data_IF_098750822004
#
_entry.id   IF_098750822004
#
_cell.length_a   1.000
_cell.length_b   1.000
_cell.length_c   1.000
_cell.angle_alpha   90.00
_cell.angle_beta   90.00
_cell.angle_gamma   90.00
#
_symmetry.space_group_name_H-M   'P 1'
#
loop_
_entity.id
_entity.type
_entity.pdbx_description
1 polymer ?
#
# COMPACT_ATOMS: atom_id res chain seq x y z
N UNK A 1 -14.54 -7.84 -2.51
CA UNK A 1 -13.72 -8.77 -1.67
C UNK A 1 -12.37 -7.89 -1.02
N UNK A 2 -11.62 -7.66 -1.70
CA UNK A 2 -10.56 -6.94 -1.45
C UNK A 2 -10.76 -5.82 -0.44
N UNK A 3 -11.64 -4.70 -0.51
CA UNK A 3 -12.14 -3.54 0.37
C UNK A 3 -12.63 -4.21 1.24
N UNK A 4 -13.20 -5.26 1.84
CA UNK A 4 -14.05 -5.56 3.29
C UNK A 4 -12.57 -6.35 3.48
N UNK A 5 -12.00 -7.33 2.82
CA UNK A 5 -10.62 -7.97 3.78
C UNK A 5 -9.66 -6.70 4.32
N UNK A 6 -9.83 -5.49 3.18
CA UNK A 6 -8.65 -4.54 2.96
C UNK A 6 -9.61 -3.90 5.00
N UNK A 7 -10.79 -3.81 4.68
CA UNK A 7 -11.32 -2.80 6.30
C UNK A 7 -10.94 -4.00 7.31
N UNK A 8 -11.11 -5.28 7.00
CA UNK A 8 -11.24 -6.45 8.14
C UNK A 8 -10.16 -6.13 8.80
N UNK A 9 -9.11 -5.77 8.47
CA UNK A 9 -7.38 -6.07 8.77
C UNK A 9 -6.66 -4.64 9.07
N UNK A 10 -7.17 -3.69 8.14
CA UNK A 10 -6.41 -2.26 8.67
C UNK A 10 -7.00 -0.91 10.05
N UNK A 11 -8.33 -1.28 9.66
CA UNK A 11 -8.77 -0.71 11.07
C UNK A 11 -8.62 -1.22 12.17
N UNK A 12 -7.99 -2.53 12.83
CA UNK A 12 -7.55 -2.99 14.35
C UNK A 12 -6.65 -2.25 14.26
N UNK A 13 -5.72 -1.83 13.07
CA UNK A 13 -4.07 -1.75 13.19
C UNK A 13 -3.90 -0.51 13.45
N UNK A 14 -4.94 0.81 12.96
CA UNK A 14 -5.06 2.15 13.51
C UNK A 14 -3.91 2.65 14.73
N UNK A 15 -3.80 2.08 15.47
CA UNK A 15 -2.71 1.63 16.80
C UNK A 15 -1.70 1.65 16.80
N UNK A 16 -1.69 0.75 15.88
CA UNK A 16 0.13 0.31 15.50
C UNK A 16 0.71 1.44 15.31
N UNK A 17 2.34 1.30 15.75
CA UNK A 17 3.37 2.33 15.51
C UNK A 17 3.76 2.58 13.77
N UNK A 18 3.77 1.24 13.33
CA UNK A 18 4.01 1.02 11.73
C UNK A 18 3.24 -0.08 10.93
N UNK A 19 3.53 0.04 9.96
CA UNK A 19 2.49 -0.85 9.04
C UNK A 19 3.44 -1.50 8.30
N UNK A 20 2.69 -2.98 7.56
CA UNK A 20 3.65 -3.38 6.74
C UNK A 20 2.51 -3.43 5.72
N UNK A 21 2.54 -3.28 4.75
CA UNK A 21 1.68 -4.26 3.71
C UNK A 21 2.13 -5.18 2.85
N UNK A 22 1.25 -6.28 2.92
CA UNK A 22 2.00 -7.26 1.77
C UNK A 22 1.35 -7.77 0.50
N UNK A 23 2.18 -7.21 -0.57
CA UNK A 23 0.82 -6.88 -1.81
C UNK A 23 1.81 -8.41 -3.11
N UNK A 24 2.13 -9.03 -2.50
CA UNK A 24 2.94 -10.66 -3.06
C UNK A 24 1.82 -11.10 -3.20
N UNK A 25 1.97 -11.55 -4.53
CA UNK A 25 0.92 -12.59 -5.47
C UNK A 25 -0.35 -11.79 -5.13
N UNK A 26 -0.77 -10.78 -5.12
CA UNK A 26 -1.70 -9.61 -5.82
C UNK A 26 -1.83 -10.03 -7.49
N UNK A 27 -3.07 -10.68 -7.70
CA UNK A 27 -2.97 -10.83 -8.95
C UNK A 27 -3.52 -10.03 -10.18
N UNK A 28 -4.23 -8.63 -8.78
CA UNK A 28 -4.88 -7.46 -10.04
C UNK A 28 -6.57 -7.19 -9.18
N UNK A 29 -6.66 -6.59 -9.85
CA UNK A 29 -8.28 -5.88 -9.30
C UNK A 29 -8.61 -4.22 -9.84
N UNK A 30 -9.33 -3.40 -9.07
CA UNK A 30 -9.55 -2.61 -9.51
C UNK A 30 -9.70 -2.11 -8.01
N UNK A 31 -9.03 -2.12 -6.62
CA UNK A 31 -9.20 -1.55 -5.66
C UNK A 31 -7.75 -0.95 -4.80
N UNK A 32 -6.71 -0.48 -5.98
CA UNK A 32 -5.71 -0.10 -5.23
C UNK A 32 -6.18 1.59 -5.14
N UNK A 33 -6.62 2.49 -5.94
CA UNK A 33 -7.10 3.72 -5.61
C UNK A 33 -7.80 3.89 -4.42
N UNK A 34 -8.41 3.14 -3.90
CA UNK A 34 -9.20 3.37 -2.72
C UNK A 34 -8.13 2.90 -1.60
N UNK A 35 -7.36 1.70 -1.60
CA UNK A 35 -6.45 1.55 -0.72
C UNK A 35 -5.55 2.96 -0.27
N UNK A 36 -4.81 3.04 -1.45
CA UNK A 36 -3.54 4.31 -1.48
C UNK A 36 -4.37 5.85 -0.80
N UNK A 37 -5.58 6.08 -1.42
CA UNK A 37 -6.25 7.17 -0.76
C UNK A 37 -6.04 7.04 0.70
N UNK A 38 -6.89 5.70 0.95
CA UNK A 38 -6.66 5.76 2.85
C UNK A 38 -5.40 6.03 3.55
N UNK A 39 -4.35 4.79 2.82
CA UNK A 39 -3.26 4.78 3.35
C UNK A 39 -2.05 6.25 3.00
N UNK A 40 -2.63 7.39 2.32
CA UNK A 40 -2.01 8.35 1.68
C UNK A 40 -2.61 9.77 3.14
N UNK A 41 -3.52 9.76 3.90
CA UNK A 41 -4.30 10.26 4.38
C UNK A 41 -3.43 10.66 5.63
N UNK A 42 -3.53 12.00 5.87
CA UNK A 42 -2.56 13.14 6.58
C UNK A 42 -3.61 13.68 8.34
N UNK A 43 -3.04 13.52 9.09
CA UNK A 43 -3.74 14.53 10.06
C UNK A 43 -3.56 15.87 10.35
N UNK A 44 -4.92 16.76 9.94
CA UNK A 44 -4.96 17.92 10.04
C UNK A 44 -5.29 18.96 10.95
N UNK A 45 -6.02 17.89 12.25
CA UNK A 45 -6.29 18.45 13.00
C UNK A 45 -6.20 17.11 14.14
N UNK A 46 -6.05 17.57 15.13
CA UNK A 46 -6.37 16.55 16.36
C UNK A 46 -7.26 16.82 17.23
N UNK A 47 -7.93 15.92 18.12
CA UNK A 47 -9.11 15.94 19.00
C UNK A 47 -8.87 15.30 20.08
N UNK A 48 -9.39 15.96 21.64
CA UNK A 48 -9.78 15.34 22.48
C UNK A 48 -11.05 15.11 23.38
N UNK A 49 -11.51 14.21 23.88
CA UNK A 49 -12.29 14.33 24.69
C UNK A 49 -12.70 14.80 26.10
N UNK A 50 -13.25 15.26 26.25
CA UNK A 50 -13.14 15.63 27.98
C UNK A 50 -13.04 14.41 28.74
N UNK A 51 -12.37 14.24 30.00
CA UNK A 51 -12.41 13.19 30.30
C UNK A 51 -11.70 11.88 30.07
N UNK A 52 -11.08 11.89 28.90
CA UNK A 52 -10.21 10.78 28.18
C UNK A 52 -9.13 10.97 28.07
N UNK A 53 -7.85 10.11 27.69
CA UNK A 53 -5.90 10.57 26.83
C UNK A 53 -6.34 9.66 26.08
N UNK A 54 -7.23 9.52 25.39
CA UNK A 54 -7.33 9.71 24.16
C UNK A 54 -7.64 10.55 22.85
N UNK A 55 -6.15 10.65 21.75
CA UNK A 55 -6.38 11.78 20.88
C UNK A 55 -6.76 11.02 19.69
N UNK A 56 -8.00 11.60 19.34
CA UNK A 56 -8.13 11.31 17.63
C UNK A 56 -7.47 11.96 16.69
N UNK A 57 -7.52 11.61 15.81
CA UNK A 57 -7.17 12.23 14.13
C UNK A 57 -8.23 12.55 13.68
N UNK A 58 -8.46 14.03 13.02
CA UNK A 58 -9.37 14.34 11.82
C UNK A 58 -8.66 14.41 10.36
N UNK A 59 -8.57 13.79 9.09
CA UNK A 59 -9.73 12.74 8.93
C UNK A 59 -9.53 11.42 10.48
N UNK A 60 -10.68 10.86 10.24
CA UNK A 60 -10.32 9.61 10.88
C UNK A 60 -9.87 8.73 10.45
N UNK A 61 -9.01 7.47 11.22
CA UNK A 61 -8.87 6.51 10.94
C UNK A 61 -7.53 6.92 9.77
N UNK A 62 -6.54 7.51 10.29
CA UNK A 62 -5.00 7.79 9.67
C UNK A 62 -4.18 7.11 10.51
N UNK A 63 -3.29 5.97 9.69
CA UNK A 63 -2.43 4.98 10.05
C UNK A 63 -1.21 6.19 10.13
N UNK A 64 -0.48 6.86 11.02
CA UNK A 64 0.35 7.66 11.07
C UNK A 64 2.14 7.19 10.81
N UNK A 65 2.04 6.03 11.15
CA UNK A 65 3.20 5.40 11.28
C UNK A 65 4.09 5.40 10.09
N UNK A 66 5.30 4.95 10.07
CA UNK A 66 6.53 4.39 8.80
C UNK A 66 5.30 2.92 8.15
N UNK A 67 5.55 3.08 6.61
CA UNK A 67 4.84 2.53 5.95
C UNK A 67 5.91 1.45 5.05
N UNK A 68 5.90 0.04 4.76
CA UNK A 68 6.50 -0.53 3.93
C UNK A 68 5.54 -1.46 3.41
N UNK A 69 5.88 -1.94 2.08
CA UNK A 69 5.49 -2.96 1.08
C UNK A 69 5.81 -4.42 0.62
N UNK A 70 6.09 -4.54 0.65
CA UNK A 70 6.35 -6.44 0.48
C UNK A 70 5.44 -6.87 -1.41
N UNK A 71 6.56 -6.71 -1.90
CA UNK A 71 6.57 -7.09 -3.41
C UNK A 71 6.89 -8.70 -4.06
N UNK A 72 6.18 -9.05 -4.58
CA UNK A 72 7.02 -10.09 -5.58
C UNK A 72 6.81 -10.44 -7.22
N UNK A 73 6.96 -11.26 -8.12
CA UNK A 73 6.82 -11.55 -9.28
C UNK A 73 5.60 -11.46 -9.65
N UNK A 74 4.56 -12.23 -8.60
CA UNK A 74 3.42 -12.18 -8.73
C UNK A 74 2.37 -11.41 -8.47
N UNK A 75 2.73 -10.05 -8.24
CA UNK A 75 2.07 -9.23 -8.01
C UNK A 75 1.74 -8.53 -9.17
N UNK A 76 0.89 -8.40 -9.78
CA UNK A 76 0.36 -8.51 -11.05
C UNK A 76 -0.81 -7.60 -11.26
N UNK A 77 -1.41 -6.95 -12.53
CA UNK A 77 -2.17 -5.81 -12.86
C UNK A 77 -2.32 -4.88 -12.19
N UNK A 78 -3.33 -4.50 -11.01
CA UNK A 78 -3.48 -3.39 -9.59
C UNK A 78 -2.57 -4.08 -8.82
N UNK A 79 -2.07 -5.17 -8.70
CA UNK A 79 -0.86 -5.48 -7.71
C UNK A 79 0.21 -5.11 -8.21
N UNK A 80 0.53 -4.33 -9.35
CA UNK A 80 1.93 -3.82 -10.34
C UNK A 80 1.42 -2.35 -10.09
N UNK A 81 0.19 -1.99 -9.91
CA UNK A 81 -0.36 -0.44 -9.95
C UNK A 81 -0.37 0.06 -8.45
N UNK A 82 -0.64 -1.16 -7.12
CA UNK A 82 -0.82 -0.65 -5.88
C UNK A 82 0.57 -0.12 -6.08
N UNK A 83 1.83 -1.01 -5.71
CA UNK A 83 3.12 -0.28 -5.32
C UNK A 83 3.47 0.72 -6.42
N UNK A 84 3.45 0.70 -7.49
CA UNK A 84 3.53 2.32 -8.63
C UNK A 84 2.83 3.77 -7.56
N UNK A 85 1.47 3.08 -7.31
CA UNK A 85 1.26 4.34 -6.55
C UNK A 85 1.45 4.45 -5.17
N UNK A 86 1.86 3.46 -4.65
CA UNK A 86 2.60 3.67 -2.89
C UNK A 86 3.70 4.54 -2.64
N UNK A 87 4.77 3.88 -4.12
CA UNK A 87 5.98 5.07 -4.40
C UNK A 87 5.56 6.25 -4.32
N UNK A 88 4.84 6.74 -5.57
CA UNK A 88 4.68 8.15 -6.24
C UNK A 88 3.74 8.60 -5.26
N UNK A 89 3.10 7.94 -3.84
CA UNK A 89 2.65 8.78 -3.00
C UNK A 89 3.94 9.31 -1.75
N UNK A 90 5.04 8.52 -2.17
CA UNK A 90 5.62 8.76 -1.29
C UNK A 90 5.35 7.39 0.25
N UNK A 91 4.51 6.92 0.20
CA UNK A 91 4.24 6.10 1.49
C UNK A 91 5.46 5.55 1.75
N UNK A 92 6.29 5.21 1.50
CA UNK A 92 7.32 4.08 2.09
C UNK A 92 8.21 3.29 0.94
N UNK A 93 8.89 2.67 1.28
CA UNK A 93 9.86 1.53 1.00
C UNK A 93 8.79 0.35 0.22
N UNK A 94 9.74 0.02 -1.19
CA UNK A 94 8.93 -1.48 -1.40
C UNK A 94 10.42 -2.55 -1.12
N UNK A 95 9.89 -3.51 -0.64
CA UNK A 95 10.89 -4.63 -0.47
C UNK A 95 10.36 -5.98 -1.46
N UNK A 96 11.19 -7.02 -1.73
CA UNK A 96 10.97 -7.88 -2.35
C UNK A 96 11.65 -8.04 -3.67
N UNK A 97 10.90 -8.54 -4.75
CA UNK A 97 10.95 -8.82 -6.43
C UNK A 97 10.29 -7.80 -7.25
N UNK A 98 10.64 -7.56 -7.99
CA UNK A 98 10.17 -6.66 -9.56
C UNK A 98 8.71 -7.07 -9.39
N UNK A 99 7.44 -6.79 -9.67
CA UNK A 99 6.72 -7.10 -9.94
C UNK A 99 6.12 -7.41 -11.58
N UNK A 100 4.94 -7.94 -11.98
CA UNK A 100 5.00 -8.57 -13.41
C UNK A 100 4.96 -7.72 -14.43
N UNK A 101 4.50 -6.59 -14.31
CA UNK A 101 4.64 -5.49 -15.24
C UNK A 101 3.73 -5.69 -16.46
N UNK A 102 2.26 -5.96 -16.31
CA UNK A 102 1.02 -6.19 -17.16
C UNK A 102 -0.05 -5.45 -16.94
N UNK A 103 -0.09 -4.09 -16.92
CA UNK A 103 -0.98 -3.07 -16.62
C UNK A 103 -1.89 -2.41 -17.06
N UNK A 104 -1.82 -2.55 -18.62
CA UNK A 104 -2.63 -2.44 -19.77
C UNK A 104 -4.53 -3.54 -19.34
N UNK A 105 -5.46 -2.61 -19.08
CA UNK A 105 -6.99 -2.61 -18.92
C UNK A 105 -7.18 -3.87 -19.96
N UNK A 106 -7.83 -4.83 -19.85
CA UNK A 106 -8.69 -5.25 -20.94
C UNK A 106 -10.06 -5.29 -20.96
N UNK A 107 -10.69 -4.75 -22.00
CA UNK A 107 -11.85 -4.47 -22.02
C UNK A 107 -13.20 -6.04 -21.68
N UNK A 108 -14.34 -5.93 -21.78
CA UNK A 108 -15.54 -6.54 -21.31
C UNK A 108 -15.26 -7.92 -22.38
N UNK A 109 -15.83 -8.73 -22.42
CA UNK A 109 -15.83 -9.97 -23.33
C UNK A 109 -16.42 -9.10 -24.31
N UNK A 110 -15.86 -9.25 -26.22
CA UNK A 110 -16.95 -9.15 -27.60
C UNK A 110 -17.60 -10.03 -27.47
N UNK A 111 -18.46 -10.63 -27.48
CA UNK A 111 -19.22 -11.89 -27.72
C UNK A 111 -19.22 -12.58 -29.28
N UNK A 112 -18.98 -13.61 -29.74
CA UNK A 112 -19.03 -14.07 -31.01
C UNK A 112 -20.42 -14.83 -30.66
N UNK A 113 -20.73 -14.62 -32.47
CA UNK A 113 -22.37 -15.55 -32.58
C UNK A 113 -22.33 -16.74 -32.08
N UNK A 114 -21.16 -17.85 -31.74
CA UNK A 114 -21.01 -19.24 -31.32
C UNK A 114 -20.81 -18.84 -29.71
N UNK A 115 -21.00 -17.98 -29.23
CA UNK A 115 -21.01 -17.73 -27.89
C UNK A 115 -19.77 -17.54 -27.29
N UNK A 116 -18.43 -18.10 -28.07
CA UNK A 116 -17.07 -17.13 -27.37
C UNK A 116 -17.10 -16.07 -27.25
N UNK A 117 -15.89 -15.89 -26.96
CA UNK A 117 -15.54 -14.00 -26.36
C UNK A 117 -13.97 -13.95 -26.83
N UNK A 118 -13.52 -12.52 -27.08
CA UNK A 118 -11.93 -12.00 -27.43
C UNK A 118 -12.44 -10.77 -26.25
N UNK A 119 -11.42 -11.02 -25.43
CA UNK A 119 -10.56 -9.87 -24.72
C UNK A 119 -9.70 -9.10 -25.23
N UNK A 120 -9.81 -7.40 -25.26
CA UNK A 120 -9.12 -7.03 -25.97
C UNK A 120 -7.87 -5.73 -25.09
N UNK A 121 -7.09 -5.06 -25.17
CA UNK A 121 -6.40 -4.14 -24.56
C UNK A 121 -7.49 -2.76 -24.64
N UNK A 122 -7.93 -1.99 -23.67
CA UNK A 122 -8.64 -1.39 -23.69
C UNK A 122 -8.44 0.21 -23.27
N UNK A 123 -7.72 0.27 -21.80
CA UNK A 123 -6.99 0.77 -21.31
C UNK A 123 -5.50 1.07 -20.56
N UNK A 124 -4.94 2.03 -20.48
CA UNK A 124 -3.66 2.39 -19.79
C UNK A 124 -3.41 3.31 -19.28
N UNK A 125 -1.89 3.16 -18.47
CA UNK A 125 -1.52 4.79 -17.71
C UNK A 125 -0.52 5.20 -17.94
N UNK A 126 -0.70 6.42 -17.44
CA UNK A 126 0.56 7.10 -17.93
C UNK A 126 1.01 8.14 -16.12
N UNK A 127 2.12 8.36 -15.96
CA UNK A 127 2.48 9.01 -14.92
C UNK A 127 1.23 10.98 -15.04
N UNK A 128 1.25 10.90 -13.93
CA UNK A 128 0.40 12.72 -14.13
C UNK A 128 1.07 13.41 -13.88
N UNK A 129 2.18 13.22 -13.39
CA UNK A 129 3.46 14.63 -13.05
C UNK A 129 4.24 14.95 -14.24
N UNK A 130 4.71 13.39 -14.87
CA UNK A 130 6.20 13.38 -15.83
C UNK A 130 5.32 12.97 -17.81
N UNK A 131 4.00 12.62 -17.89
CA UNK A 131 3.55 12.81 -19.03
C UNK A 131 3.88 11.15 -20.01
N UNK A 132 4.66 10.21 -18.75
CA UNK A 132 5.56 9.02 -19.20
C UNK A 132 4.43 7.84 -18.72
N UNK A 133 4.37 6.80 -20.10
CA UNK A 133 4.05 5.64 -19.78
C UNK A 133 4.53 5.52 -18.58
N UNK A 134 3.62 4.54 -17.87
CA UNK A 134 4.78 4.02 -16.38
C UNK A 134 4.71 2.28 -16.53
N UNK A 135 5.11 1.16 -15.89
CA UNK A 135 5.37 0.15 -16.09
C UNK A 135 4.95 -0.60 -16.81
N UNK A 136 4.25 -0.83 -17.77
CA UNK A 136 3.94 -1.94 -18.63
C UNK A 136 5.02 -2.44 -19.18
N UNK A 137 5.11 -3.54 -19.41
CA UNK A 137 6.24 -4.62 -19.82
C UNK A 137 7.44 -4.63 -19.30
N UNK A 138 7.45 -4.30 -17.51
CA UNK A 138 8.47 -3.55 -16.85
C UNK A 138 8.42 -4.20 -15.51
N UNK A 139 7.23 -3.70 -14.73
CA UNK A 139 6.99 -4.00 -13.35
C UNK A 139 7.44 -2.46 -12.62
N UNK A 140 7.34 -2.80 -11.36
CA UNK A 140 7.97 -1.94 -10.04
C UNK A 140 9.14 -2.35 -9.76
N UNK A 141 10.40 -1.91 -9.93
CA UNK A 141 11.22 -2.71 -8.90
C UNK A 141 11.06 -2.19 -7.30
N UNK A 142 11.73 -3.02 -6.64
CA UNK A 142 11.49 -2.73 -5.18
C UNK A 142 13.19 -1.61 -4.86
N UNK A 143 12.77 -1.03 -3.72
CA UNK A 143 13.57 -0.25 -3.10
C UNK A 143 14.74 -1.13 -2.52
N UNK A 144 14.84 -2.61 -1.87
CA UNK A 144 14.96 -3.19 -1.36
C UNK A 144 15.37 -4.79 -2.34
N UNK A 145 16.08 -4.90 -3.34
CA UNK A 145 15.93 -6.20 -3.30
C UNK A 145 16.36 -7.36 -2.71
N UNK A 146 15.10 -8.29 -2.42
CA UNK A 146 15.63 -9.47 -1.89
C UNK A 146 14.46 -10.51 -2.58
N UNK A 147 14.60 -11.66 -3.13
CA UNK A 147 14.47 -12.79 -3.81
C UNK A 147 14.02 -14.03 -1.77
N UNK A 148 13.51 -14.64 -1.26
CA UNK A 148 12.97 -15.51 -0.45
C UNK A 148 14.35 -16.61 -0.91
N UNK A 149 14.78 -17.12 -0.40
CA UNK A 149 15.10 -18.65 -0.66
C UNK A 149 14.26 -19.65 0.03
N UNK A 150 13.80 -20.14 -1.15
CA UNK A 150 12.96 -21.55 -0.90
C UNK A 150 12.80 -22.50 0.21
N UNK A 151 14.15 -23.05 0.20
CA UNK A 151 14.44 -23.69 1.79
C UNK A 151 14.06 -22.71 2.86
N UNK A 152 14.62 -21.52 2.69
CA UNK A 152 14.12 -21.13 4.15
C UNK A 152 12.12 -20.58 4.18
N UNK A 153 12.13 -20.68 3.48
CA UNK A 153 10.65 -20.42 3.43
C UNK A 153 9.75 -21.28 3.70
N UNK A 154 10.16 -22.70 3.03
CA UNK A 154 9.42 -24.16 3.84
C UNK A 154 10.08 -23.97 5.25
N UNK A 155 10.91 -23.94 5.69
CA UNK A 155 11.08 -23.88 7.02
C UNK A 155 10.54 -22.76 7.57
N UNK A 156 9.99 -22.10 7.21
CA UNK A 156 8.82 -20.71 8.09
C UNK A 156 10.07 -19.21 7.80
N UNK A 157 11.07 -19.29 7.53
CA UNK A 157 11.94 -17.95 7.55
C UNK A 157 11.16 -16.96 6.02
N UNK A 158 11.09 -16.10 6.18
CA UNK A 158 10.66 -15.04 5.37
C UNK A 158 11.26 -13.49 5.23
N UNK A 159 12.17 -13.85 4.55
CA UNK A 159 13.52 -13.11 4.58
C UNK A 159 13.05 -11.31 4.12
N UNK A 160 11.89 -11.54 3.40
CA UNK A 160 11.05 -10.47 2.80
C UNK A 160 10.69 -9.64 3.88
N UNK A 161 10.00 -10.59 4.99
CA UNK A 161 9.01 -10.18 5.79
C UNK A 161 10.13 -9.58 6.90
N UNK A 162 11.01 -10.20 7.12
CA UNK A 162 12.01 -9.88 8.33
C UNK A 162 12.80 -9.08 8.16
N UNK A 163 12.92 -8.16 6.89
CA UNK A 163 13.79 -7.04 6.39
C UNK A 163 12.64 -5.97 6.15
N UNK A 164 11.50 -6.45 5.61
CA UNK A 164 10.48 -5.04 6.63
C UNK A 164 10.30 -4.61 7.86
N UNK A 165 10.15 -6.06 8.61
CA UNK A 165 10.26 -5.75 10.19
C UNK A 165 11.27 -4.38 10.52
N UNK A 166 12.68 -4.81 9.91
CA UNK A 166 13.93 -4.38 9.90
C UNK A 166 13.80 -2.84 9.47
N UNK A 167 13.22 -2.47 8.26
CA UNK A 167 13.26 -1.55 7.76
C UNK A 167 11.60 -0.24 8.62
N UNK A 168 10.96 -0.90 9.21
CA UNK A 168 9.66 -0.28 9.49
C UNK A 168 10.24 -0.13 11.05
N UNK A 169 11.18 -0.73 11.61
CA UNK A 169 11.66 -0.12 13.23
C UNK A 169 12.83 1.19 12.98
N UNK A 170 13.34 0.57 12.26
CA UNK A 170 14.33 1.88 12.12
C UNK A 170 13.73 3.11 11.64
N UNK A 171 12.93 3.23 10.63
CA UNK A 171 11.98 4.17 11.10
C UNK A 171 11.34 5.05 11.50
N UNK A 172 10.81 4.13 12.86
CA UNK A 172 10.24 4.17 14.03
C UNK A 172 11.22 4.94 14.66
N UNK A 173 12.79 4.87 14.74
CA UNK A 173 13.85 5.35 15.40
C UNK A 173 13.67 6.95 14.94
N UNK A 174 13.04 7.74 13.99
CA UNK A 174 13.09 8.70 13.34
C UNK A 174 12.13 9.27 13.52
N UNK A 175 11.04 8.58 13.65
CA UNK A 175 9.60 9.05 13.59
C UNK A 175 9.46 10.17 14.66
N UNK A 176 8.70 11.64 14.20
CA UNK A 176 7.93 12.31 15.09
C UNK A 176 6.66 12.24 15.55
N UNK A 177 7.03 11.87 17.00
CA UNK A 177 5.44 11.59 16.91
C UNK A 177 4.53 12.91 16.73
N UNK A 178 3.65 13.03 17.09
CA UNK A 178 2.06 13.93 16.92
C UNK A 178 2.61 14.60 18.32
N UNK A 179 2.28 15.78 18.03
CA UNK A 179 2.38 17.47 18.92
C UNK A 179 1.33 16.38 20.90
N UNK A 180 2.17 16.94 21.47
CA UNK A 180 1.25 16.86 22.35
C UNK A 180 -0.07 17.45 22.73
N UNK A 181 -0.56 17.12 23.81
CA UNK A 181 -1.77 18.14 23.71
C UNK A 181 -1.55 19.24 24.47
N UNK A 182 -2.11 20.44 23.61
CA UNK A 182 -1.82 21.83 23.93
C UNK A 182 -1.97 21.91 25.86
N UNK A 183 -1.71 22.94 26.87
CA UNK A 183 -1.75 23.20 28.17
C UNK A 183 -3.12 24.02 27.92
N UNK A 184 -4.48 23.59 29.01
CA UNK A 184 -5.73 24.34 29.15
C UNK A 184 -5.47 26.18 28.90
N UNK A 185 -6.23 26.16 28.30
CA UNK A 185 -6.62 27.93 27.65
C UNK A 185 -6.42 28.59 28.81
N UNK A 186 -6.11 29.50 29.23
CA UNK A 186 -6.32 30.58 30.63
C UNK A 186 -7.34 31.30 29.79
N UNK A 187 -8.43 31.59 30.29
CA UNK A 187 -9.83 32.48 29.71
C UNK A 187 -9.71 33.35 30.94
N UNK A 188 -8.75 33.92 31.90
CA UNK A 188 -8.99 34.94 32.77
C UNK A 188 -8.70 36.48 32.00
#
# INVERSE_FOLDING_TARGET
>A
EGLNEFSRYFYPQLDKEGLIIDDRANGGGNVSPMILERLSREPYRLTMGRGTKHVGTIPDAVQVGPKVCLINKYSASDGDLFPWGFRALGLGKLIGTRTWGGIVGISGPLPYMDGTDIRVPFFTSYDAKTGQWIIENHGVDPDILIDNDPVKEWNGEDEQLNKAIEEVMKELQNRKPLPPVPAPRDFS
#
